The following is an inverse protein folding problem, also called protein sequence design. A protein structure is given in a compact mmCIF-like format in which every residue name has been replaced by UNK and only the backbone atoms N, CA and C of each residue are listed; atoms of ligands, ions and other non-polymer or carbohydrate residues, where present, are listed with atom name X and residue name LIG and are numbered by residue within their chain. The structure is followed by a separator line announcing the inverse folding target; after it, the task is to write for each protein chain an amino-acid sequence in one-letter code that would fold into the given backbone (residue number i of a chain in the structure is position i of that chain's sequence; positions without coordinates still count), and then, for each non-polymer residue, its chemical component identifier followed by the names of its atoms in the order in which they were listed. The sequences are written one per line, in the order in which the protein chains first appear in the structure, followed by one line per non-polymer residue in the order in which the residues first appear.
data_IF_057633261262
#
_entry.id   IF_057633261262
#
_cell.length_a   1.000
_cell.length_b   1.000
_cell.length_c   1.000
_cell.angle_alpha   90.00
_cell.angle_beta   90.00
_cell.angle_gamma   90.00
#
_symmetry.space_group_name_H-M   'P 1'
#
loop_
_entity.id
_entity.type
_entity.pdbx_description
1 polymer ?
#
# COMPACT_ATOMS: atom_id res chain seq x y z
N UNK A 1 -3.16 -13.08 -7.70
CA UNK A 1 -4.38 -11.86 -7.33
C UNK A 1 -4.60 -12.71 -5.56
N UNK A 2 -4.85 -13.86 -5.28
CA UNK A 2 -5.75 -14.18 -4.31
C UNK A 2 -4.18 -14.05 -3.48
N UNK A 3 -2.96 -14.54 -3.39
CA UNK A 3 -1.88 -14.54 -2.25
C UNK A 3 -1.62 -12.95 -1.87
N UNK A 4 -1.66 -11.90 -2.67
CA UNK A 4 -1.98 -10.64 -2.55
C UNK A 4 -3.00 -9.99 -1.41
N UNK A 5 -4.01 -10.61 -1.72
CA UNK A 5 -5.47 -10.26 -0.92
C UNK A 5 -5.34 -10.37 0.50
N UNK A 6 -4.73 -12.17 0.67
CA UNK A 6 -4.77 -12.74 2.05
C UNK A 6 -3.78 -11.96 2.80
N UNK A 7 -2.50 -11.60 1.95
CA UNK A 7 -1.49 -11.04 2.78
C UNK A 7 -2.22 -9.62 3.20
N UNK A 8 -2.66 -8.78 2.25
CA UNK A 8 -3.37 -7.36 2.41
C UNK A 8 -4.30 -7.53 3.59
N UNK A 9 -5.22 -8.34 4.16
CA UNK A 9 -6.05 -8.80 5.50
C UNK A 9 -5.55 -9.55 6.53
N UNK A 10 -3.96 -9.34 6.48
CA UNK A 10 -3.05 -9.35 7.68
C UNK A 10 -2.99 -11.15 7.82
N UNK A 11 -3.40 -11.62 6.94
CA UNK A 11 -3.61 -13.33 7.42
C UNK A 11 -2.33 -14.02 7.57
N UNK A 12 -1.94 -14.63 8.57
CA UNK A 12 -0.73 -14.87 9.30
C UNK A 12 0.02 -15.92 8.45
N UNK A 13 -0.86 -16.95 7.72
CA UNK A 13 -0.26 -17.85 7.24
C UNK A 13 0.34 -17.23 5.73
N UNK A 14 -0.97 -16.52 4.82
CA UNK A 14 0.19 -15.90 3.73
C UNK A 14 1.36 -15.89 4.19
N UNK A 15 1.14 -14.17 5.05
CA UNK A 15 2.52 -13.20 5.77
C UNK A 15 3.57 -14.74 5.77
N UNK A 16 3.45 -15.46 6.41
CA UNK A 16 4.47 -16.69 6.92
C UNK A 16 5.35 -17.19 5.30
N UNK A 17 3.96 -17.16 4.48
CA UNK A 17 4.22 -17.38 3.04
C UNK A 17 5.44 -16.96 2.11
N UNK A 18 4.64 -15.58 2.71
CA UNK A 18 5.89 -14.39 1.76
C UNK A 18 7.12 -14.41 2.45
N UNK A 19 7.57 -14.72 3.47
CA UNK A 19 8.59 -14.69 4.44
C UNK A 19 8.96 -15.85 3.59
N UNK A 20 8.75 -17.29 3.89
CA UNK A 20 9.44 -18.44 3.12
C UNK A 20 10.23 -18.16 1.57
N UNK A 21 9.01 -17.50 0.59
CA UNK A 21 9.34 -17.19 -0.49
C UNK A 21 10.30 -16.39 -0.10
N UNK A 22 10.44 -15.19 0.13
CA UNK A 22 11.47 -14.45 0.55
C UNK A 22 12.84 -14.62 0.10
N UNK A 23 13.12 -15.95 1.42
CA UNK A 23 14.50 -16.24 1.59
C UNK A 23 15.17 -17.08 0.69
N UNK A 24 13.99 -17.23 -0.54
CA UNK A 24 14.29 -18.40 -1.55
C UNK A 24 15.20 -17.25 -2.68
N UNK A 25 15.01 -16.34 -3.11
CA UNK A 25 15.93 -14.68 -3.39
C UNK A 25 16.80 -14.55 -2.97
N UNK A 26 17.91 -15.04 -3.81
CA UNK A 26 19.30 -14.72 -3.59
C UNK A 26 19.75 -13.27 -3.47
N UNK A 27 20.61 -13.49 -2.45
CA UNK A 27 21.24 -11.82 -1.63
C UNK A 27 21.53 -11.34 -3.18
N UNK A 28 21.98 -11.61 -4.30
CA UNK A 28 22.38 -11.04 -5.77
C UNK A 28 21.64 -9.99 -6.39
N UNK A 29 20.59 -10.80 -5.76
CA UNK A 29 18.70 -10.17 -6.61
C UNK A 29 19.03 -8.37 -6.43
N UNK A 30 19.16 -8.41 -4.87
CA UNK A 30 19.57 -6.66 -4.38
C UNK A 30 20.59 -5.82 -4.50
N UNK A 31 21.71 -6.64 -4.84
CA UNK A 31 22.76 -6.39 -5.15
C UNK A 31 23.45 -5.60 -6.57
N UNK A 32 22.62 -6.56 -7.81
CA UNK A 32 22.95 -7.02 -8.96
C UNK A 32 21.67 -6.66 -9.94
N UNK A 33 21.76 -6.36 -10.76
CA UNK A 33 20.39 -6.40 -12.42
C UNK A 33 20.41 -7.86 -12.74
N UNK A 34 20.96 -8.90 -12.47
CA UNK A 34 21.12 -10.17 -13.53
C UNK A 34 20.83 -11.17 -12.62
N UNK A 35 20.14 -11.04 -11.14
CA UNK A 35 19.58 -12.07 -10.13
C UNK A 35 18.51 -12.81 -10.62
N UNK A 36 18.68 -14.08 -11.01
CA UNK A 36 17.32 -15.11 -11.18
C UNK A 36 16.85 -14.78 -9.40
N UNK A 37 15.41 -14.62 -9.17
CA UNK A 37 14.92 -14.12 -7.66
C UNK A 37 14.31 -15.70 -7.63
N UNK A 38 14.14 -16.72 -8.89
CA UNK A 38 13.51 -17.74 -8.19
C UNK A 38 11.83 -17.86 -7.86
N UNK A 39 11.41 -16.56 -7.79
CA UNK A 39 9.78 -16.12 -7.85
C UNK A 39 9.36 -16.11 -9.20
N UNK A 40 8.32 -15.83 -9.30
CA UNK A 40 7.46 -15.85 -9.84
C UNK A 40 7.33 -14.19 -10.15
N UNK A 41 7.70 -13.14 -11.11
CA UNK A 41 7.79 -12.07 -11.27
C UNK A 41 6.16 -11.09 -11.28
N UNK A 42 5.35 -11.97 -11.37
CA UNK A 42 4.39 -10.88 -10.85
C UNK A 42 4.04 -11.06 -9.14
N UNK A 43 4.77 -12.28 -8.37
CA UNK A 43 4.55 -12.23 -6.74
C UNK A 43 5.71 -11.44 -6.28
N UNK A 44 7.07 -11.40 -7.03
CA UNK A 44 7.93 -10.96 -6.01
C UNK A 44 7.88 -9.53 -5.74
N UNK A 45 7.17 -8.26 -5.89
CA UNK A 45 7.19 -7.57 -5.40
C UNK A 45 5.91 -7.60 -4.52
N UNK A 46 5.28 -7.88 -4.21
CA UNK A 46 4.17 -8.52 -3.49
C UNK A 46 4.85 -9.17 -1.79
N UNK A 47 5.69 -10.43 -2.28
CA UNK A 47 6.59 -11.20 -1.45
C UNK A 47 7.66 -10.88 -0.75
N UNK A 48 8.44 -9.02 -1.78
CA UNK A 48 9.32 -8.38 -0.90
C UNK A 48 8.63 -7.80 0.20
N UNK A 49 7.60 -7.04 -0.29
CA UNK A 49 6.61 -6.37 0.18
C UNK A 49 5.89 -6.27 1.67
N UNK A 50 5.51 -7.67 1.42
CA UNK A 50 5.08 -8.05 2.96
C UNK A 50 5.86 -9.03 3.96
N UNK A 51 7.17 -8.92 3.02
CA UNK A 51 8.31 -9.96 4.58
C UNK A 51 8.58 -8.66 4.99
N UNK A 52 9.23 -7.64 4.23
CA UNK A 52 9.68 -6.35 4.95
C UNK A 52 8.56 -5.93 6.10
N UNK A 53 7.27 -5.78 5.75
CA UNK A 53 5.92 -5.64 6.62
C UNK A 53 5.96 -6.72 7.74
N UNK A 54 6.24 -7.94 7.29
CA UNK A 54 6.02 -8.76 8.34
C UNK A 54 7.38 -8.83 9.64
N UNK A 55 8.31 -9.27 9.03
CA UNK A 55 9.43 -9.16 9.61
C UNK A 55 10.15 -7.67 10.23
N UNK A 56 9.64 -6.91 10.13
CA UNK A 56 9.44 -5.83 10.56
C UNK A 56 11.27 -5.54 11.02
N UNK A 57 12.41 -6.50 10.23
CA UNK A 57 13.83 -5.66 10.56
C UNK A 57 14.55 -5.08 10.08
N UNK A 58 15.08 -3.94 11.11
CA UNK A 58 15.59 -2.52 10.56
C UNK A 58 16.91 -2.64 10.06
N UNK A 59 17.58 -3.56 9.94
CA UNK A 59 18.67 -4.35 9.07
C UNK A 59 18.80 -4.92 7.66
N UNK A 60 17.15 -5.11 7.48
CA UNK A 60 16.70 -5.52 6.16
C UNK A 60 16.49 -4.05 5.30
N UNK A 61 15.37 -3.38 6.12
CA UNK A 61 15.12 -2.30 5.67
C UNK A 61 16.16 -1.33 5.10
N UNK A 62 17.34 -1.38 5.90
CA UNK A 62 18.33 0.04 5.63
C UNK A 62 19.30 -0.88 4.61
N UNK A 63 19.39 -2.01 4.48
CA UNK A 63 19.96 -2.74 3.79
C UNK A 63 19.23 -2.58 2.44
N UNK A 64 18.26 -2.80 2.03
CA UNK A 64 17.21 -2.18 0.89
C UNK A 64 17.17 -1.02 0.53
N UNK A 65 17.24 -0.04 1.54
CA UNK A 65 17.47 1.49 1.06
C UNK A 65 18.59 1.76 0.66
N UNK A 66 20.05 1.39 1.09
CA UNK A 66 21.08 1.89 0.49
C UNK A 66 21.04 1.04 -0.52
N UNK A 67 20.61 0.03 -1.44
CA UNK A 67 20.96 -0.69 -2.75
C UNK A 67 19.78 0.20 -3.33
N UNK A 68 18.57 1.18 -2.98
CA UNK A 68 17.76 1.98 -3.72
C UNK A 68 18.52 3.18 -4.19
N UNK A 69 19.76 3.56 -2.94
CA UNK A 69 19.76 5.18 -3.42
C UNK A 69 21.37 4.89 -3.91
N UNK A 70 22.10 4.30 -3.83
CA UNK A 70 23.28 4.57 -3.69
C UNK A 70 23.86 2.91 -4.74
N UNK A 71 22.94 2.19 -5.66
CA UNK A 71 23.61 0.62 -5.87
C UNK A 71 22.93 1.31 -7.67
N UNK A 72 24.01 1.70 -8.51
CA UNK A 72 24.06 1.84 -9.92
C UNK A 72 23.52 0.58 -10.93
N UNK A 73 23.53 0.03 -10.14
CA UNK A 73 23.66 -1.67 -11.24
C UNK A 73 22.26 -2.32 -10.88
N UNK A 74 21.16 -1.52 -10.38
CA UNK A 74 19.82 -2.41 -10.34
C UNK A 74 18.83 -1.31 -11.33
N UNK A 75 18.29 -2.01 -12.19
CA UNK A 75 17.18 -1.66 -12.53
C UNK A 75 16.29 -0.49 -12.49
N UNK A 76 15.74 0.30 -13.21
CA UNK A 76 14.22 1.20 -12.91
C UNK A 76 13.10 0.07 -12.55
N UNK A 77 12.83 -1.63 -12.98
CA UNK A 77 11.75 -2.07 -12.13
C UNK A 77 12.35 -2.51 -11.23
N UNK A 78 13.76 -3.39 -10.28
CA UNK A 78 14.14 -3.05 -9.60
C UNK A 78 13.98 -1.95 -8.18
N UNK A 79 14.01 -0.86 -8.85
CA UNK A 79 13.89 0.66 -8.24
C UNK A 79 12.66 0.70 -7.50
N UNK A 80 11.36 0.88 -8.45
CA UNK A 80 9.87 0.29 -8.33
C UNK A 80 9.70 -0.94 -7.40
N UNK A 81 10.30 -1.96 -7.53
CA UNK A 81 10.01 -3.28 -6.54
C UNK A 81 10.75 -2.99 -5.04
N UNK A 82 11.84 -2.38 -4.86
CA UNK A 82 12.74 -1.70 -4.18
C UNK A 82 11.78 -0.71 -3.36
N UNK A 83 11.14 0.04 -3.67
CA UNK A 83 10.84 1.70 -2.69
C UNK A 83 9.33 1.09 -2.93
N UNK A 84 8.53 0.46 -3.71
CA UNK A 84 7.36 -0.66 -2.83
C UNK A 84 7.63 -0.89 -1.69
N UNK A 85 8.58 -1.99 -1.94
CA UNK A 85 8.81 -2.70 -0.50
C UNK A 85 9.04 -1.88 0.76
N UNK A 86 9.47 -0.93 0.65
CA UNK A 86 10.44 0.37 1.64
C UNK A 86 8.71 0.54 2.62
N UNK A 87 8.00 0.99 1.67
CA UNK A 87 6.69 1.24 2.03
C UNK A 87 6.13 -0.03 2.64
N UNK A 88 6.54 -0.69 2.59
CA UNK A 88 6.27 -1.94 4.12
C UNK A 88 6.36 -1.97 5.20
N UNK A 89 7.23 -1.05 5.38
CA UNK A 89 7.35 -0.69 6.89
C UNK A 89 6.64 -0.72 7.71
N UNK A 90 6.60 -1.29 9.10
CA UNK A 90 5.92 -0.69 10.29
C UNK A 90 6.05 -0.03 11.24
N UNK A 91 6.98 0.82 11.05
CA UNK A 91 7.48 1.93 11.59
C UNK A 91 6.88 3.50 10.93
N UNK A 92 5.87 3.95 11.96
CA UNK A 92 5.39 5.28 11.09
C UNK A 92 6.10 6.50 11.02
N UNK A 93 7.76 6.58 11.74
CA UNK A 93 8.36 7.43 11.44
C UNK A 93 9.14 7.14 10.30
N UNK A 94 9.68 6.05 9.59
CA UNK A 94 9.99 5.18 8.46
C UNK A 94 9.24 5.87 7.49
N UNK A 95 7.90 5.91 7.24
CA UNK A 95 7.20 6.22 6.36
C UNK A 95 6.83 7.78 5.96
N UNK A 96 6.97 8.11 7.14
CA UNK A 96 6.87 9.66 7.26
C UNK A 96 8.30 9.94 6.24
N UNK A 97 9.18 9.84 7.03
CA UNK A 97 10.51 10.43 6.01
C UNK A 97 10.31 9.98 4.85
N UNK A 98 10.07 8.24 4.16
CA UNK A 98 10.14 8.07 2.90
C UNK A 98 9.18 9.46 2.54
N UNK A 99 7.88 9.93 2.74
CA UNK A 99 7.08 10.69 2.17
C UNK A 99 7.80 12.20 2.09
N UNK A 100 8.57 12.37 2.98
CA UNK A 100 8.99 13.64 3.06
C UNK A 100 10.42 13.76 2.16
N UNK A 101 11.07 13.04 2.15
CA UNK A 101 12.53 12.50 1.00
C UNK A 101 11.61 12.74 -0.08
N UNK A 102 10.67 11.78 -0.24
CA UNK A 102 10.05 12.15 -1.76
C UNK A 102 9.29 12.94 -2.38
N UNK A 103 8.40 14.11 -1.47
CA UNK A 103 8.01 15.45 -1.75
C UNK A 103 8.96 16.43 -2.08
N UNK A 104 10.49 16.37 -1.95
CA UNK A 104 11.19 17.42 -1.68
C UNK A 104 11.82 17.63 -3.49
N UNK A 105 11.30 18.85 -3.61
CA UNK A 105 11.23 19.13 -5.04
C UNK A 105 12.96 19.55 -4.86
N UNK A 106 13.46 19.86 -4.40
CA UNK A 106 15.06 19.51 -4.28
C UNK A 106 16.10 18.29 -4.20
N UNK A 107 15.52 17.08 -4.45
CA UNK A 107 15.62 15.93 -4.21
C UNK A 107 15.45 14.94 -5.30
N UNK A 108 16.72 14.58 -5.91
CA UNK A 108 16.60 13.55 -6.99
C UNK A 108 16.72 12.35 -6.64
N UNK A 109 16.59 11.70 -5.22
CA UNK A 109 16.62 10.26 -4.83
C UNK A 109 15.05 9.33 -5.09
N UNK A 110 14.41 10.46 -5.90
CA UNK A 110 13.64 9.50 -5.74
C UNK A 110 11.77 9.98 -7.21
N UNK A 111 12.18 9.56 -8.09
CA UNK A 111 12.00 10.21 -9.42
C UNK A 111 9.98 10.39 -9.30
N UNK A 112 9.86 11.35 -10.61
CA UNK A 112 8.39 11.94 -10.16
C UNK A 112 7.51 10.41 -10.21
N UNK A 113 7.78 9.51 -11.20
CA UNK A 113 7.12 8.03 -11.41
C UNK A 113 6.65 7.36 -10.08
N UNK A 114 8.24 7.21 -9.74
CA UNK A 114 8.36 6.40 -8.16
C UNK A 114 8.26 6.86 -6.78
N UNK A 115 7.41 8.60 -6.93
CA UNK A 115 6.46 8.82 -5.96
C UNK A 115 5.17 8.20 -6.06
N UNK A 116 4.65 8.38 -7.10
CA UNK A 116 3.29 7.93 -7.13
C UNK A 116 3.29 6.44 -6.57
N UNK A 117 4.24 5.49 -7.21
CA UNK A 117 4.30 4.00 -6.59
C UNK A 117 4.37 4.34 -4.92
N UNK A 118 5.38 4.78 -4.52
CA UNK A 118 5.81 4.97 -3.31
C UNK A 118 4.32 5.44 -2.36
N UNK A 119 3.97 5.98 -2.68
CA UNK A 119 2.60 6.98 -1.92
C UNK A 119 1.11 5.81 -1.89
N UNK A 120 1.09 5.24 -3.21
CA UNK A 120 0.38 4.26 -2.99
C UNK A 120 0.75 2.95 -2.43
N UNK A 121 1.89 2.73 -2.03
CA UNK A 121 2.69 1.52 -1.65
C UNK A 121 2.43 1.55 -0.41
N UNK A 122 2.46 2.89 0.44
CA UNK A 122 2.74 3.21 1.81
C UNK A 122 0.67 3.33 2.19
N UNK A 123 0.33 3.86 1.23
CA UNK A 123 -1.66 3.87 1.45
C UNK A 123 -1.75 2.65 1.94
N UNK A 124 -1.72 1.88 1.34
CA UNK A 124 -1.73 0.00 1.36
C UNK A 124 -1.53 -0.07 2.93
N UNK A 125 -0.32 0.40 3.22
CA UNK A 125 -0.05 -0.25 4.80
C UNK A 125 -0.82 0.01 5.73
N UNK A 126 -0.93 -0.61 6.51
CA UNK A 126 -2.30 -0.55 7.72
C UNK A 126 -2.04 0.43 8.56
N UNK A 127 -0.29 1.02 8.80
CA UNK A 127 0.02 1.87 9.24
C UNK A 127 0.28 2.77 8.94
N UNK A 128 0.64 2.97 7.19
CA UNK A 128 0.32 4.01 6.52
C UNK A 128 -0.53 4.58 6.11
N UNK A 129 -1.21 4.24 5.77
CA UNK A 129 -3.17 4.81 5.31
C UNK A 129 -3.22 6.05 5.63
N UNK A 130 -3.53 6.27 6.92
CA UNK A 130 -3.59 7.40 8.11
C UNK A 130 -2.24 8.14 7.37
N UNK A 131 -0.79 8.01 7.49
CA UNK A 131 0.27 8.80 7.45
C UNK A 131 0.40 9.39 5.49
N UNK A 132 -0.17 8.56 4.93
CA UNK A 132 -0.82 9.15 3.33
C UNK A 132 -1.44 10.14 2.89
N UNK A 133 -2.91 10.14 3.79
CA UNK A 133 -3.83 10.66 3.70
C UNK A 133 -3.57 11.99 4.30
N UNK A 134 -3.06 12.21 5.60
CA UNK A 134 -2.63 13.40 6.25
C UNK A 134 -1.45 13.92 5.32
N UNK A 135 -0.31 13.43 5.10
CA UNK A 135 0.51 14.05 4.11
C UNK A 135 -0.43 14.48 2.68
N UNK A 136 -0.68 13.73 2.27
CA UNK A 136 -1.63 14.57 0.83
C UNK A 136 -2.51 15.78 0.80
N UNK A 137 -2.98 15.53 1.96
CA UNK A 137 -4.22 16.65 2.11
C UNK A 137 -3.41 17.97 2.60
N UNK A 138 -2.39 17.97 3.73
CA UNK A 138 -1.53 18.61 4.28
C UNK A 138 -0.49 19.55 2.99
N UNK A 139 0.13 18.99 2.49
CA UNK A 139 0.70 19.48 1.27
C UNK A 139 0.20 19.49 0.05
N UNK A 140 -1.05 19.47 -0.33
CA UNK A 140 -1.73 18.77 -1.79
C UNK A 140 -1.05 20.48 -2.39
N UNK A 141 -1.42 21.72 -2.01
CA UNK A 141 -0.98 23.07 -2.40
C UNK A 141 0.71 22.71 -2.76
N UNK A 142 1.64 22.65 -2.14
CA UNK A 142 2.90 22.05 -2.73
C UNK A 142 2.84 20.47 -3.78
N UNK A 143 2.39 19.38 -3.74
CA UNK A 143 2.41 18.84 -5.06
C UNK A 143 1.26 19.21 -5.85
N UNK A 144 0.28 20.03 -5.72
CA UNK A 144 -0.48 20.49 -6.87
C UNK A 144 0.77 21.15 -7.44
N UNK A 145 1.51 22.12 -6.87
CA UNK A 145 2.35 23.43 -7.86
C UNK A 145 3.38 22.33 -8.53
N UNK A 146 4.05 21.34 -7.79
CA UNK A 146 5.25 20.40 -7.72
C UNK A 146 4.68 19.91 -9.62
N UNK A 147 3.91 19.14 -9.22
CA UNK A 147 2.88 18.22 -10.44
C UNK A 147 2.26 18.68 -11.47
N UNK A 148 1.64 20.25 -11.06
CA UNK A 148 1.41 20.63 -12.26
C UNK A 148 -0.93 20.39 -11.75
N UNK A 149 -1.57 21.19 -12.31
CA UNK A 149 -3.05 20.65 -12.15
C UNK A 149 -3.63 19.65 -13.78
N UNK A 150 -2.81 19.82 -14.76
CA UNK A 150 -2.91 18.85 -15.72
C UNK A 150 -2.44 17.26 -15.61
N UNK A 151 -1.32 17.18 -14.57
CA UNK A 151 -0.36 15.97 -14.50
C UNK A 151 -1.70 14.66 -14.17
N UNK A 152 -1.72 14.06 -14.95
CA UNK A 152 -2.85 12.62 -14.83
C UNK A 152 -2.49 11.58 -13.46
N UNK A 153 -1.27 11.38 -13.32
CA UNK A 153 -0.79 10.34 -12.31
C UNK A 153 -1.48 11.19 -10.83
N UNK A 154 -0.56 12.64 -10.68
CA UNK A 154 -1.23 13.41 -9.36
C UNK A 154 -2.55 13.21 -9.51
N UNK A 155 -3.38 13.90 -10.29
CA UNK A 155 -4.89 13.97 -10.32
C UNK A 155 -5.30 12.25 -10.24
N UNK A 156 -4.75 11.15 -10.40
CA UNK A 156 -4.87 9.80 -9.67
C UNK A 156 -5.02 9.71 -8.90
N UNK A 157 -4.12 10.30 -8.00
CA UNK A 157 -3.16 9.60 -6.58
C UNK A 157 -4.62 9.84 -5.65
N UNK A 158 -5.38 10.72 -5.93
CA UNK A 158 -6.25 10.62 -4.53
C UNK A 158 -7.35 9.39 -4.65
N UNK A 159 -7.40 8.62 -6.03
CA UNK A 159 -8.67 7.76 -6.07
C UNK A 159 -7.44 6.57 -6.20
N UNK A 160 -6.41 6.16 -6.14
CA UNK A 160 -5.68 5.54 -5.23
C UNK A 160 -5.55 5.10 -3.76
N UNK A 161 -5.54 6.08 -3.34
CA UNK A 161 -5.06 6.23 -2.03
C UNK A 161 -6.59 5.89 -1.51
N UNK A 162 -7.55 6.33 -1.94
CA UNK A 162 -9.07 6.19 -1.56
C UNK A 162 -9.32 4.70 -1.52
N UNK A 163 -8.67 3.70 -2.27
CA UNK A 163 -8.46 2.40 -2.11
C UNK A 163 -8.51 1.50 -1.19
N UNK A 164 -7.34 2.07 -0.27
CA UNK A 164 -7.11 1.60 1.05
C UNK A 164 -8.05 1.96 1.89
N UNK A 165 -9.18 2.91 1.63
CA UNK A 165 -10.60 3.63 2.72
C UNK A 165 -11.84 2.82 2.27
N UNK A 166 -12.34 2.49 3.73
CA UNK A 166 -13.55 1.69 4.06
C UNK A 166 -14.54 1.60 4.80
N UNK A 167 -14.68 2.97 5.48
CA UNK A 167 -15.55 3.49 6.91
C UNK A 167 -16.05 4.63 6.14
N UNK A 168 -17.06 5.30 6.91
CA UNK A 168 -17.95 6.69 6.98
C UNK A 168 -17.25 7.59 6.87
N UNK A 169 -16.01 7.48 8.21
CA UNK A 169 -15.15 8.43 8.45
C UNK A 169 -14.17 9.26 7.29
N UNK A 170 -13.38 8.32 6.69
CA UNK A 170 -12.99 8.58 5.49
C UNK A 170 -13.67 8.95 4.36
N UNK A 171 -15.01 8.63 4.66
CA UNK A 171 -16.04 9.30 3.00
C UNK A 171 -16.25 11.01 3.23
N UNK A 172 -16.62 10.90 4.90
CA UNK A 172 -16.96 12.71 5.41
C UNK A 172 -14.89 13.58 4.82
N UNK A 173 -14.41 12.95 5.29
CA UNK A 173 -12.68 13.27 5.02
C UNK A 173 -12.69 14.00 3.44
N UNK A 174 -13.19 12.67 2.67
CA UNK A 174 -12.56 12.86 1.33
C UNK A 174 -13.63 13.85 1.29
N UNK A 175 -15.06 13.93 1.22
CA UNK A 175 -15.68 15.36 0.59
C UNK A 175 -15.49 16.89 1.80
N UNK A 176 -14.88 16.83 2.26
CA UNK A 176 -14.40 17.65 3.12
C UNK A 176 -13.34 18.04 2.39
N UNK A 177 -12.02 17.29 2.49
CA UNK A 177 -11.38 17.74 1.17
C UNK A 177 -12.03 17.97 -0.41
N UNK A 178 -12.72 17.57 -1.21
CA UNK A 178 -12.96 17.36 -2.50
C UNK A 178 -13.85 19.19 -2.56
N UNK A 179 -14.71 19.45 -1.31
CA UNK A 179 -15.18 20.92 -1.14
C UNK A 179 -14.25 21.70 -1.11
N UNK A 180 -13.26 21.67 -0.27
CA UNK A 180 -11.74 22.37 0.05
C UNK A 180 -11.05 22.73 -1.32
N UNK A 181 -11.50 22.01 -2.05
CA UNK A 181 -10.18 22.00 -2.96
C UNK A 181 -10.69 21.45 -4.27
N UNK A 182 -11.18 21.62 -4.85
CA UNK A 182 -12.26 21.33 -6.18
C UNK A 182 -11.34 21.61 -7.30
N UNK A 183 -11.17 19.94 -8.33
CA UNK A 183 -10.88 20.18 -9.34
C UNK A 183 -11.60 19.44 -10.28
N UNK A 184 -11.61 20.18 -11.68
CA UNK A 184 -12.20 19.56 -12.67
C UNK A 184 -11.70 17.96 -13.03
N UNK A 185 -11.29 17.34 -12.45
CA UNK A 185 -11.03 16.28 -12.86
C UNK A 185 -11.79 14.91 -12.01
N UNK A 186 -12.28 14.09 -12.93
CA UNK A 186 -12.92 12.90 -12.78
C UNK A 186 -12.42 11.93 -11.40
N UNK A 187 -11.36 11.80 -11.41
CA UNK A 187 -10.66 11.17 -10.06
C UNK A 187 -11.49 11.75 -8.43
N UNK A 188 -11.76 12.56 -8.46
CA UNK A 188 -12.02 12.67 -7.26
C UNK A 188 -13.70 12.11 -7.08
N UNK A 189 -14.30 12.30 -7.64
CA UNK A 189 -15.87 11.35 -7.50
C UNK A 189 -15.56 10.16 -7.39
N UNK A 190 -14.09 9.49 -8.55
CA UNK A 190 -13.90 8.16 -8.19
C UNK A 190 -13.27 7.60 -7.00
N UNK A 191 -12.70 8.28 -6.48
CA UNK A 191 -12.74 8.16 -4.68
C UNK A 191 -13.58 8.36 -4.37
N UNK A 192 -14.63 8.98 -3.79
CA UNK A 192 -15.89 8.96 -3.33
C UNK A 192 -16.69 7.53 -3.67
N UNK A 193 -16.69 6.88 -4.62
CA UNK A 193 -17.23 6.15 -5.28
C UNK A 193 -16.51 4.80 -4.54
N UNK A 194 -15.21 4.95 -4.67
CA UNK A 194 -14.14 3.78 -3.96
C UNK A 194 -14.75 3.16 -2.56
N UNK A 195 -14.44 4.51 -1.77
CA UNK A 195 -14.73 4.47 -0.69
C UNK A 195 -16.38 4.13 -0.23
N UNK A 196 -17.02 4.64 -0.86
CA UNK A 196 -18.43 4.08 -1.00
C UNK A 196 -18.99 2.18 -1.02
N UNK A 197 -18.14 2.13 -1.99
CA UNK A 197 -17.85 0.57 -2.67
C UNK A 197 -17.56 -0.24 -1.83
N UNK A 198 -16.22 -0.18 -1.24
CA UNK A 198 -15.47 -1.09 -0.45
C UNK A 198 -16.21 -0.85 1.20
N UNK A 199 -16.56 0.08 1.43
CA UNK A 199 -18.26 0.33 2.86
C UNK A 199 -19.01 -0.37 3.00
N UNK A 200 -20.10 -0.47 2.18
CA UNK A 200 -20.98 -1.49 0.88
C UNK A 200 -20.18 -3.18 0.81
N UNK A 201 -19.18 -3.26 0.34
CA UNK A 201 -18.53 -4.48 0.44
C UNK A 201 -18.17 -5.09 1.73
N UNK A 202 -17.90 -4.30 2.99
CA UNK A 202 -17.41 -5.14 4.45
C UNK A 202 -18.97 -5.11 4.69
N UNK A 203 -19.65 -4.10 4.77
CA UNK A 203 -20.71 -4.48 5.61
C UNK A 203 -21.98 -5.67 5.00
N UNK A 204 -21.50 -5.48 3.72
CA UNK A 204 -22.58 -7.22 3.03
C UNK A 204 -21.68 -8.40 3.57
N UNK A 205 -20.47 -8.30 3.46
CA UNK A 205 -19.54 -9.23 4.05
C UNK A 205 -19.80 -9.81 5.51
N UNK A 206 -19.45 -8.84 5.96
CA UNK A 206 -19.82 -8.74 7.76
C UNK A 206 -21.02 -9.48 8.24
N UNK A 207 -21.73 -8.92 7.66
CA UNK A 207 -23.78 -9.21 7.57
C UNK A 207 -23.71 -10.66 7.16
N UNK A 208 -23.24 -11.42 6.39
CA UNK A 208 -23.40 -12.79 5.63
C UNK A 208 -22.24 -13.75 6.42
N UNK A 209 -21.06 -13.68 7.09
CA UNK A 209 -20.56 -13.65 7.96
C UNK A 209 -21.24 -14.30 9.57
N UNK A 210 -22.27 -13.19 9.49
CA UNK A 210 -22.86 -13.71 11.10
C UNK A 210 -24.20 -14.36 11.02
N UNK A 211 -24.40 -14.12 9.69
CA UNK A 211 -25.81 -15.07 9.43
C UNK A 211 -25.42 -16.50 9.14
N UNK A 212 -24.11 -16.69 8.62
CA UNK A 212 -23.16 -18.03 8.40
C UNK A 212 -23.48 -18.61 9.61
N UNK A 213 -22.39 -18.03 10.63
CA UNK A 213 -22.41 -18.32 12.38
C UNK A 213 -23.36 -18.30 13.13
N UNK A 214 -24.61 -17.62 12.96
CA UNK A 214 -25.59 -17.94 13.76
C UNK A 214 -26.45 -19.22 13.61
N UNK A 215 -26.31 -19.67 12.10
CA UNK A 215 -26.89 -20.73 11.34
C UNK A 215 -25.76 -22.27 11.55
N UNK A 216 -24.57 -21.89 11.89
CA UNK A 216 -24.15 -23.39 12.16
C UNK A 216 -24.11 -23.51 13.76
N UNK A 217 -23.91 -22.19 14.87
CA UNK A 217 -24.81 -22.74 16.19
C UNK A 217 -26.20 -22.81 16.21
N UNK A 218 -27.13 -22.88 15.82
CA UNK A 218 -28.57 -23.37 15.79
C UNK A 218 -28.31 -25.01 15.23
N UNK A 219 -27.79 -25.48 14.08
CA UNK A 219 -27.07 -26.62 13.97
C UNK A 219 -26.82 -27.60 15.23
N UNK A 220 -25.57 -26.94 15.90
CA UNK A 220 -24.67 -27.45 16.67
C UNK A 220 -25.55 -27.68 17.74
N UNK A 221 -26.19 -26.72 18.65
CA UNK A 221 -27.58 -26.61 19.48
C UNK A 221 -28.37 -27.93 19.43
N UNK A 222 -28.78 -28.29 17.85
CA UNK A 222 -29.74 -29.35 18.04
C UNK A 222 -29.41 -30.52 17.90
N UNK A 223 -28.09 -30.66 17.69
CA UNK A 223 -27.44 -32.15 17.81
C UNK A 223 -27.34 -32.46 19.57
N UNK A 224 -26.86 -31.49 20.30
CA UNK A 224 -27.14 -31.77 21.88
C UNK A 224 -28.14 -31.99 22.69
N UNK A 225 -29.57 -32.29 22.27
CA UNK A 225 -30.45 -32.20 22.91
C UNK A 225 -31.20 -33.61 22.47
N UNK A 226 -30.59 -34.67 21.92
CA UNK A 226 -31.24 -36.16 21.75
C UNK A 226 -30.14 -36.95 22.61
#
# INVERSE_FOLDING_TARGET
MLFELLCRVQNTEALKKATELFRRIPLSYFSNSTGDTNIDPEFLSTVIYYHIQNANDADEWEYLWKNFTENLSITSQQRITFLRALGGAKEIWRLKSLLEIAADINSDVIETQEFFDLVISISQNPNGRDVVWNFYRHNYLALLYRFGRTNRLFNQLIANIAQSFENSYYYHEMITFINQNPSPSQFQQLAVDQISMNFEWLINGMTKALDDAISAADKSGSKNKN
#
